data_IF_383641651597
#
_entry.id   IF_383641651597
#
_cell.length_a   1.000
_cell.length_b   1.000
_cell.length_c   1.000
_cell.angle_alpha   90.00
_cell.angle_beta   90.00
_cell.angle_gamma   90.00
#
_symmetry.space_group_name_H-M   'P 1'
#
loop_
_entity.id
_entity.type
_entity.pdbx_description
1 polymer ?
#
# COMPACT_ATOMS: atom_id res chain seq x y z
N UNK A 1 -24.16 10.48 -1.06
CA UNK A 1 -23.42 9.61 -0.83
C UNK A 1 -23.98 8.57 -0.73
N UNK A 2 -24.39 7.28 -1.21
CA UNK A 2 -25.13 5.92 -0.41
C UNK A 2 -23.87 5.61 0.42
N UNK A 3 -23.91 5.23 1.56
CA UNK A 3 -22.62 4.67 2.23
C UNK A 3 -23.48 2.95 1.90
N UNK A 4 -22.42 2.25 1.72
CA UNK A 4 -22.59 0.63 1.44
C UNK A 4 -22.85 0.22 2.74
N UNK A 5 -23.91 -0.25 2.96
CA UNK A 5 -24.05 -1.60 4.69
C UNK A 5 -22.69 -2.88 4.71
N UNK A 6 -21.95 -2.92 4.80
CA UNK A 6 -21.80 -4.09 4.83
C UNK A 6 -22.06 -5.36 5.22
N UNK A 7 -22.55 -6.53 4.92
CA UNK A 7 -22.98 -7.61 5.82
C UNK A 7 -21.88 -8.64 5.06
N UNK A 8 -22.10 -9.39 6.32
CA UNK A 8 -21.04 -10.87 5.80
C UNK A 8 -22.26 -12.18 6.83
N UNK A 9 -22.28 -13.30 5.90
CA UNK A 9 -22.93 -14.11 6.73
C UNK A 9 -22.20 -15.46 6.92
N UNK A 10 -22.02 -16.02 8.83
CA UNK A 10 -20.83 -17.05 8.51
C UNK A 10 -21.60 -17.90 9.57
N UNK A 11 -20.68 -18.80 9.22
CA UNK A 11 -20.95 -20.45 9.65
C UNK A 11 -20.56 -20.56 11.17
N UNK A 12 -21.38 -20.50 12.29
CA UNK A 12 -20.63 -20.47 13.75
C UNK A 12 -19.89 -21.55 14.11
N UNK A 13 -20.04 -22.55 12.86
CA UNK A 13 -19.06 -23.92 13.50
C UNK A 13 -17.90 -23.78 12.72
N UNK A 14 -17.61 -22.85 12.00
CA UNK A 14 -16.85 -23.58 10.87
C UNK A 14 -15.05 -21.88 11.41
N UNK A 15 -15.62 -21.36 11.99
CA UNK A 15 -14.71 -19.87 12.52
C UNK A 15 -13.87 -20.33 13.51
N UNK A 16 -13.56 -21.53 14.32
CA UNK A 16 -12.67 -21.51 14.86
C UNK A 16 -11.44 -21.13 15.31
N UNK A 17 -10.94 -20.53 14.46
CA UNK A 17 -9.11 -20.35 14.75
C UNK A 17 -9.18 -18.26 14.17
N UNK A 18 -9.45 -17.64 14.84
CA UNK A 18 -9.15 -15.91 15.20
C UNK A 18 -8.04 -15.91 14.59
N UNK A 19 -7.22 -16.85 15.60
CA UNK A 19 -5.49 -16.69 14.86
C UNK A 19 -5.16 -16.58 13.51
N UNK A 20 -5.62 -17.67 13.08
CA UNK A 20 -5.37 -17.76 11.86
C UNK A 20 -6.02 -16.60 10.94
N UNK A 21 -7.19 -16.49 10.37
CA UNK A 21 -7.87 -15.27 10.02
C UNK A 21 -7.23 -14.15 10.14
N UNK A 22 -6.97 -13.43 11.40
CA UNK A 22 -5.73 -12.39 11.83
C UNK A 22 -5.03 -12.10 10.97
N UNK A 23 -3.90 -13.37 11.24
CA UNK A 23 -2.65 -13.33 10.45
C UNK A 23 -2.74 -13.29 8.95
N UNK A 24 -3.79 -14.22 8.36
CA UNK A 24 -4.28 -14.51 6.55
C UNK A 24 -4.29 -13.03 6.17
N UNK A 25 -5.52 -12.29 7.07
CA UNK A 25 -5.50 -10.65 6.99
C UNK A 25 -4.63 -9.54 6.76
N UNK A 26 -3.57 -9.89 7.89
CA UNK A 26 -2.30 -9.11 7.99
C UNK A 26 -1.41 -9.51 6.53
N UNK A 27 -1.37 -10.66 6.25
CA UNK A 27 -0.69 -10.89 5.25
C UNK A 27 -0.96 -10.68 3.80
N UNK A 28 -2.52 -10.69 3.35
CA UNK A 28 -2.79 -9.71 2.63
C UNK A 28 -2.82 -8.11 2.31
N UNK A 29 -2.88 -7.52 3.85
CA UNK A 29 -2.74 -6.37 3.70
C UNK A 29 -1.24 -5.78 3.83
N UNK A 30 -0.32 -6.49 3.95
CA UNK A 30 1.14 -6.66 3.36
C UNK A 30 1.51 -6.77 2.05
N UNK A 31 1.06 -7.45 1.33
CA UNK A 31 0.95 -7.05 -0.19
C UNK A 31 -0.03 -6.41 -0.85
N UNK A 32 -0.62 -5.53 -0.12
CA UNK A 32 -1.19 -4.46 -0.69
C UNK A 32 -0.31 -2.97 -0.40
N UNK A 33 0.12 -3.06 0.81
CA UNK A 33 0.98 -1.69 1.16
C UNK A 33 2.51 -1.86 0.96
N UNK A 34 3.22 -2.66 0.77
CA UNK A 34 4.88 -3.18 0.57
C UNK A 34 4.68 -3.15 -1.03
N UNK A 35 4.05 -3.82 -1.62
CA UNK A 35 3.89 -4.13 -3.09
C UNK A 35 3.22 -2.95 -3.78
N UNK A 36 2.14 -2.68 -3.69
CA UNK A 36 0.95 -2.11 -4.50
C UNK A 36 1.21 -1.01 -4.23
N UNK A 37 1.23 -0.17 -2.93
CA UNK A 37 0.96 1.40 -2.58
C UNK A 37 2.30 1.60 -2.52
N UNK A 38 3.63 0.78 -2.57
CA UNK A 38 4.67 1.36 -3.18
C UNK A 38 4.93 1.52 -4.67
N UNK A 39 4.26 0.44 -5.66
CA UNK A 39 4.62 0.24 -7.13
C UNK A 39 3.70 1.67 -7.51
N UNK A 40 2.06 1.94 -7.03
CA UNK A 40 1.44 3.02 -7.26
C UNK A 40 2.59 4.61 -6.92
N UNK A 41 2.74 4.59 -5.90
CA UNK A 41 3.52 6.03 -5.54
C UNK A 41 4.65 6.25 -6.61
N UNK A 42 5.91 5.30 -7.17
CA UNK A 42 6.69 5.28 -7.88
C UNK A 42 5.78 5.75 -9.30
N UNK A 43 4.85 4.88 -10.13
CA UNK A 43 4.36 5.42 -10.90
C UNK A 43 3.34 6.68 -11.36
N UNK A 44 3.47 7.30 -10.07
CA UNK A 44 2.39 8.49 -9.57
C UNK A 44 3.39 9.57 -10.12
N UNK A 45 4.90 8.87 -9.63
CA UNK A 45 6.17 10.13 -9.51
C UNK A 45 6.83 10.22 -10.72
N UNK A 46 6.69 8.73 -11.43
CA UNK A 46 7.18 9.06 -12.96
C UNK A 46 6.41 9.89 -13.73
N UNK A 47 4.79 9.49 -13.48
CA UNK A 47 4.05 10.07 -14.47
C UNK A 47 3.63 11.90 -14.26
N UNK A 48 4.19 12.19 -13.14
CA UNK A 48 4.26 13.58 -13.26
C UNK A 48 5.22 14.30 -12.50
N UNK A 49 6.02 14.18 -11.52
CA UNK A 49 7.22 15.21 -10.72
C UNK A 49 8.21 14.82 -11.65
N UNK A 50 8.85 13.17 -12.01
CA UNK A 50 9.71 12.91 -12.43
C UNK A 50 9.75 12.53 -13.93
N UNK A 51 8.51 13.04 -14.69
CA UNK A 51 8.28 12.72 -15.78
C UNK A 51 9.70 13.48 -17.22
N UNK A 52 9.67 14.25 -16.89
CA UNK A 52 11.36 14.47 -17.66
C UNK A 52 12.56 13.62 -17.63
N UNK A 53 12.44 12.86 -16.67
CA UNK A 53 13.62 11.70 -16.66
C UNK A 53 12.72 10.41 -17.33
N UNK A 54 11.60 10.08 -16.71
CA UNK A 54 11.20 8.97 -17.13
C UNK A 54 11.21 8.94 -18.48
N UNK A 55 10.48 10.50 -19.09
CA UNK A 55 10.94 10.33 -21.15
C UNK A 55 12.48 10.14 -21.61
N UNK A 56 13.11 10.77 -20.59
CA UNK A 56 15.02 10.33 -20.75
C UNK A 56 15.66 8.83 -20.78
N UNK A 57 14.36 8.35 -20.31
CA UNK A 57 15.20 6.85 -20.30
C UNK A 57 14.51 5.76 -21.05
N UNK A 58 14.82 4.95 -21.91
CA UNK A 58 14.48 3.74 -22.95
C UNK A 58 14.09 3.10 -22.19
N UNK A 59 12.85 2.07 -23.45
CA UNK A 59 12.15 1.45 -22.47
C UNK A 59 13.27 -0.17 -22.64
N UNK A 60 13.08 -0.55 -21.30
CA UNK A 60 14.27 -1.31 -20.58
C UNK A 60 14.94 -1.25 -20.13
N UNK A 61 15.14 -0.07 -19.65
CA UNK A 61 16.06 0.14 -18.68
C UNK A 61 15.69 0.23 -17.29
N UNK A 62 16.66 -0.39 -16.16
CA UNK A 62 16.23 -0.48 -15.09
C UNK A 62 17.00 0.72 -13.79
N UNK A 63 16.06 1.09 -12.96
CA UNK A 63 16.18 1.86 -12.12
C UNK A 63 15.75 1.66 -10.79
N UNK A 64 16.51 1.97 -9.70
CA UNK A 64 16.26 1.30 -8.46
C UNK A 64 15.64 2.45 -7.77
N UNK A 65 14.30 2.84 -7.56
CA UNK A 65 13.73 3.95 -6.78
C UNK A 65 14.11 3.27 -4.80
N UNK A 66 14.36 4.75 -4.51
CA UNK A 66 14.80 4.49 -2.97
C UNK A 66 13.75 5.20 -2.74
N UNK A 67 13.39 4.73 -0.59
CA UNK A 67 12.09 5.65 0.05
C UNK A 67 12.55 7.23 -0.08
N UNK A 68 13.87 7.52 -0.17
CA UNK A 68 14.24 8.97 0.42
C UNK A 68 13.33 9.63 -1.07
N UNK A 69 13.57 8.99 -2.55
CA UNK A 69 13.37 9.95 -3.51
C UNK A 69 11.95 10.13 -3.63
N UNK A 70 10.86 8.96 -3.12
CA UNK A 70 10.10 8.95 -2.84
C UNK A 70 9.20 10.46 -2.07
N UNK A 71 10.00 10.07 -0.56
CA UNK A 71 9.93 11.15 0.53
C UNK A 71 9.97 12.58 -0.04
N UNK A 72 10.90 12.90 -1.16
CA UNK A 72 11.52 14.22 -1.50
C UNK A 72 10.68 14.37 -3.08
N UNK A 73 10.11 13.72 -3.33
CA UNK A 73 9.12 14.06 -4.55
C UNK A 73 8.09 15.41 -4.61
N UNK A 74 7.81 16.14 -3.10
CA UNK A 74 6.97 17.22 -3.33
C UNK A 74 5.61 17.02 -3.84
N UNK A 75 5.02 15.70 -3.89
CA UNK A 75 4.19 15.27 -4.41
C UNK A 75 3.03 15.41 -2.99
N UNK A 76 2.10 16.15 -2.91
CA UNK A 76 1.47 15.81 -1.93
C UNK A 76 0.16 14.38 -1.97
N UNK A 77 0.09 14.12 -2.99
CA UNK A 77 -0.28 12.59 -3.07
C UNK A 77 0.27 11.29 -2.87
N UNK A 78 2.04 11.48 -2.86
CA UNK A 78 2.97 10.28 -2.82
C UNK A 78 2.78 10.60 -1.49
N UNK A 79 3.34 12.01 -0.42
CA UNK A 79 3.12 12.30 0.83
C UNK A 79 1.87 11.37 1.14
N UNK A 80 0.23 11.54 1.29
CA UNK A 80 -0.57 11.36 1.93
C UNK A 80 -0.34 9.86 1.84
N UNK A 81 -0.28 8.91 0.84
CA UNK A 81 0.10 7.68 0.32
C UNK A 81 1.12 6.96 1.16
N UNK A 82 2.28 7.77 1.48
CA UNK A 82 3.22 7.32 2.29
C UNK A 82 2.73 7.73 3.95
N UNK A 83 1.96 8.46 4.17
CA UNK A 83 1.47 8.14 5.76
C UNK A 83 0.63 7.27 6.03
N UNK A 84 -0.25 6.62 4.60
CA UNK A 84 -1.15 5.27 5.03
C UNK A 84 -0.44 4.10 4.96
N UNK A 85 1.06 4.05 4.48
CA UNK A 85 1.42 3.68 4.89
C UNK A 85 2.29 3.41 6.01
N UNK A 86 2.68 4.82 6.80
CA UNK A 86 3.04 4.41 7.81
C UNK A 86 2.05 4.06 8.92
N UNK A 87 0.79 4.91 8.72
CA UNK A 87 -0.18 4.19 9.76
C UNK A 87 -0.37 2.95 10.16
N UNK A 88 -0.73 2.06 8.82
CA UNK A 88 -0.75 1.21 8.55
C UNK A 88 0.16 0.36 9.08
N UNK A 89 1.64 0.49 9.26
CA UNK A 89 2.87 -0.30 10.01
C UNK A 89 2.69 -0.10 11.58
N UNK A 90 2.06 1.27 12.28
CA UNK A 90 1.29 1.64 13.27
C UNK A 90 0.35 0.93 13.86
N UNK A 91 -0.65 0.59 12.85
CA UNK A 91 -1.95 -0.26 13.28
C UNK A 91 -1.65 -1.34 13.03
N UNK A 92 -0.76 -2.23 12.20
CA UNK A 92 -0.13 -3.40 12.27
C UNK A 92 0.69 -3.84 13.54
N UNK A 93 0.94 -2.94 14.22
CA UNK A 93 1.96 -3.30 15.31
C UNK A 93 1.72 -3.57 17.23
N UNK A 94 0.39 -3.11 16.89
CA UNK A 94 -0.81 -2.91 17.67
C UNK A 94 -1.79 -4.39 17.66
N UNK A 95 -1.59 -5.22 16.57
CA UNK A 95 -2.55 -6.00 15.96
C UNK A 95 -1.40 -7.72 16.94
N UNK A 96 -2.37 -8.11 17.82
CA UNK A 96 -2.05 -9.33 18.55
C UNK A 96 -2.58 -10.69 17.97
N UNK A 97 -1.96 -11.51 17.42
CA UNK A 97 -2.03 -12.82 17.14
C UNK A 97 -2.46 -13.73 18.39
#
# INVERSE_FOLDING_TARGET
MIESMKSNIIDINAYADYKKDLAALTEQLDEVFDDLIWETMVNLACKKKWKKWDDSHDIGDEFTFTEEMLRNTGDKNIDLLWELVEKYDEVKSQLKP
#
